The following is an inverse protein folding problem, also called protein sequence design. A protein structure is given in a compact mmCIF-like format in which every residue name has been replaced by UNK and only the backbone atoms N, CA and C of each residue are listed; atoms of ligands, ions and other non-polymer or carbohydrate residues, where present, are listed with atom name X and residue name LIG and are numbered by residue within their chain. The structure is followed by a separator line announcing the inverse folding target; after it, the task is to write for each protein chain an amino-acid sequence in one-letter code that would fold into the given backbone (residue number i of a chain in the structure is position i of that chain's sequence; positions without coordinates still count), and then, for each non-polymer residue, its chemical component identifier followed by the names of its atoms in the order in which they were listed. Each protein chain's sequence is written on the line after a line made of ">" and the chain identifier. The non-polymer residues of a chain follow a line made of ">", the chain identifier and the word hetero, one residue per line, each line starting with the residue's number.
data_IF_144255773471
#
_entry.id   IF_144255773471
#
_cell.length_a   1.000
_cell.length_b   1.000
_cell.length_c   1.000
_cell.angle_alpha   90.00
_cell.angle_beta   90.00
_cell.angle_gamma   90.00
#
_symmetry.space_group_name_H-M   'P 1'
#
loop_
_entity.id
_entity.type
_entity.pdbx_description
1 polymer ?
#
# COMPACT_ATOMS: atom_id res chain seq x y z
N UNK A 1 5.52 -20.33 -20.30
CA UNK A 1 6.00 -19.46 -20.94
C UNK A 1 4.55 -18.63 -20.19
N UNK A 2 3.50 -18.71 -21.24
CA UNK A 2 2.63 -17.20 -21.08
C UNK A 2 2.06 -16.95 -19.64
N UNK A 3 2.05 -17.72 -18.91
CA UNK A 3 1.71 -17.50 -17.55
C UNK A 3 2.24 -17.04 -16.59
N UNK A 4 3.53 -17.01 -16.52
CA UNK A 4 4.67 -16.40 -16.09
C UNK A 4 4.49 -14.75 -16.70
N UNK A 5 4.32 -14.41 -17.41
CA UNK A 5 4.27 -13.05 -18.24
C UNK A 5 3.30 -12.38 -17.94
N UNK A 6 2.02 -12.99 -17.47
CA UNK A 6 0.82 -12.87 -17.11
C UNK A 6 0.67 -12.38 -15.58
N UNK A 7 1.41 -12.96 -14.74
CA UNK A 7 1.57 -12.72 -13.32
C UNK A 7 2.43 -11.57 -13.13
N UNK A 8 3.96 -11.68 -13.69
CA UNK A 8 4.59 -10.26 -13.85
C UNK A 8 4.38 -8.89 -14.35
N UNK A 9 3.15 -9.03 -15.44
CA UNK A 9 2.61 -7.95 -15.93
C UNK A 9 2.04 -7.18 -14.62
N UNK A 10 0.68 -8.17 -14.05
CA UNK A 10 -0.05 -7.61 -13.11
C UNK A 10 0.34 -7.41 -11.41
N UNK A 11 1.83 -8.21 -11.62
CA UNK A 11 2.88 -7.57 -10.46
C UNK A 11 3.09 -5.88 -10.53
N UNK A 12 3.84 -6.10 -11.70
CA UNK A 12 4.43 -4.91 -12.45
C UNK A 12 2.93 -3.29 -12.16
N UNK A 13 1.64 -3.53 -12.78
CA UNK A 13 0.85 -2.67 -12.50
C UNK A 13 0.33 -2.44 -11.10
N UNK A 14 0.40 -3.56 -10.33
CA UNK A 14 0.40 -3.48 -8.86
C UNK A 14 1.19 -2.04 -8.12
N UNK A 15 2.64 -2.53 -8.43
CA UNK A 15 3.30 -1.75 -7.61
C UNK A 15 3.27 -0.25 -8.52
N UNK A 16 2.97 0.24 -9.90
CA UNK A 16 2.95 1.11 -10.08
C UNK A 16 1.76 1.96 -9.38
N UNK A 17 0.53 1.02 -9.35
CA UNK A 17 -0.76 1.59 -8.45
C UNK A 17 -0.65 1.95 -6.93
N UNK A 18 0.34 1.27 -6.63
CA UNK A 18 0.96 1.60 -4.58
C UNK A 18 2.01 2.79 -4.94
N UNK A 19 2.75 3.00 -6.07
CA UNK A 19 3.53 3.76 -5.91
C UNK A 19 3.02 5.35 -6.28
N UNK A 20 1.78 5.06 -7.15
CA UNK A 20 0.45 6.36 -6.94
C UNK A 20 -0.14 6.84 -6.06
N UNK A 21 -0.41 5.46 -5.24
CA UNK A 21 -0.83 5.45 -3.76
C UNK A 21 -0.03 6.43 -2.74
N UNK A 22 1.11 5.58 -3.05
CA UNK A 22 2.38 6.47 -2.22
C UNK A 22 2.47 7.99 -2.45
N UNK A 23 2.39 8.58 -3.46
CA UNK A 23 2.34 9.77 -3.84
C UNK A 23 1.56 10.65 -3.28
N UNK A 24 0.24 10.16 -3.51
CA UNK A 24 -1.26 10.62 -3.60
C UNK A 24 -0.98 10.92 -1.39
N UNK A 25 -0.39 9.95 -0.79
CA UNK A 25 -0.34 10.26 0.70
C UNK A 25 1.10 11.00 0.78
N UNK A 26 1.39 11.70 -0.11
CA UNK A 26 2.56 12.77 -0.11
C UNK A 26 4.15 11.98 0.11
N UNK A 27 4.16 10.81 0.40
CA UNK A 27 5.57 10.04 0.54
C UNK A 27 6.82 10.72 -0.19
N UNK A 28 6.62 11.39 -0.90
CA UNK A 28 7.64 11.93 -2.26
C UNK A 28 8.11 13.21 -1.93
N UNK A 29 7.22 13.93 -0.80
CA UNK A 29 8.09 15.67 -0.90
C UNK A 29 9.28 15.78 -0.57
N UNK A 30 10.08 14.81 0.40
CA UNK A 30 11.19 14.84 1.24
C UNK A 30 11.49 13.07 1.32
N UNK A 31 13.16 13.14 1.16
CA UNK A 31 13.77 12.20 1.38
C UNK A 31 13.41 11.54 2.68
N UNK A 32 13.34 10.27 3.11
CA UNK A 32 13.09 9.56 4.05
C UNK A 32 14.21 9.60 5.59
N UNK A 33 13.63 10.49 6.21
CA UNK A 33 14.94 10.16 7.63
C UNK A 33 15.21 9.44 8.45
N UNK A 34 13.89 8.64 7.90
CA UNK A 34 14.16 7.46 9.34
C UNK A 34 13.89 5.87 8.32
N UNK A 35 14.13 4.67 9.02
CA UNK A 35 14.14 3.52 8.83
C UNK A 35 12.23 3.33 8.71
N UNK A 36 11.46 3.53 9.33
CA UNK A 36 10.50 3.36 9.76
C UNK A 36 10.08 4.22 8.54
N UNK A 37 10.15 5.51 8.38
CA UNK A 37 9.53 6.05 7.13
C UNK A 37 9.87 5.17 5.57
N UNK A 38 10.57 4.55 5.70
CA UNK A 38 10.92 3.70 4.16
C UNK A 38 10.29 2.67 4.50
N UNK A 39 10.46 2.07 5.69
CA UNK A 39 9.24 0.95 6.43
C UNK A 39 7.77 1.20 5.69
N UNK A 40 7.76 2.41 6.16
CA UNK A 40 5.74 2.17 5.38
C UNK A 40 5.57 2.71 4.12
N UNK A 41 6.41 3.42 3.51
CA UNK A 41 6.83 4.13 2.06
C UNK A 41 6.81 2.74 1.47
N UNK A 42 7.57 1.66 1.78
CA UNK A 42 7.53 0.21 0.69
C UNK A 42 6.09 -0.52 1.05
N UNK A 43 5.79 -0.68 2.39
CA UNK A 43 4.24 -1.07 3.32
C UNK A 43 3.49 -0.92 2.33
N UNK A 44 3.12 0.18 1.59
CA UNK A 44 2.00 1.63 0.95
C UNK A 44 2.10 0.84 -0.40
N UNK A 45 3.56 0.84 -1.12
CA UNK A 45 3.79 0.23 -2.61
C UNK A 45 3.08 -1.16 -2.26
N UNK A 46 3.78 -2.14 -1.76
CA UNK A 46 3.25 -3.74 -1.93
C UNK A 46 1.19 -3.66 -1.57
N UNK A 47 1.40 -2.97 0.09
CA UNK A 47 -0.35 -3.24 0.40
C UNK A 47 -0.92 -2.17 0.03
N UNK A 48 -0.71 -1.01 -0.18
CA UNK A 48 -1.19 0.39 -0.46
C UNK A 48 -2.49 0.14 -2.33
N UNK A 49 -2.41 -1.14 -2.88
CA UNK A 49 -3.20 -1.00 -4.00
C UNK A 49 -4.41 -1.85 -3.47
N UNK A 50 -4.17 -2.60 -2.27
CA UNK A 50 -5.85 -3.28 -1.24
C UNK A 50 -6.62 -2.38 -0.93
N UNK A 51 -6.50 -0.90 -0.95
CA UNK A 51 -7.17 -0.22 -0.15
C UNK A 51 -8.40 0.32 -1.35
N UNK A 52 -7.85 -0.14 -2.76
CA UNK A 52 -8.89 0.28 -3.54
C UNK A 52 -9.40 -1.09 -4.40
N UNK A 53 -9.48 -1.74 -3.80
CA UNK A 53 -10.43 -3.20 -4.41
C UNK A 53 -11.37 -3.27 -3.12
N UNK A 54 -12.02 -2.02 -2.64
CA UNK A 54 -13.28 -2.19 -2.02
C UNK A 54 -13.79 -3.14 -0.93
N UNK A 55 -12.27 -3.87 0.10
CA UNK A 55 -12.48 -4.32 0.87
C UNK A 55 -12.28 -3.37 1.75
N UNK A 56 -13.60 -4.03 3.19
CA UNK A 56 -14.22 -3.42 4.53
C UNK A 56 -13.61 -4.40 5.11
N UNK A 57 -12.14 -4.74 5.73
CA UNK A 57 -12.02 -5.22 6.49
C UNK A 57 -12.24 -4.82 8.12
N UNK A 58 -13.68 -5.09 8.15
CA UNK A 58 -14.39 -4.74 9.73
C UNK A 58 -13.66 -5.72 10.56
N UNK A 59 -11.77 -5.54 11.14
CA UNK A 59 -11.61 -5.91 12.26
C UNK A 59 -12.24 -5.32 13.34
N UNK A 60 -12.64 -6.08 14.03
CA UNK A 60 -13.58 -6.11 15.29
C UNK A 60 -12.60 -5.25 16.57
N UNK A 61 -12.60 -3.84 16.35
CA UNK A 61 -11.92 -2.77 16.70
C UNK A 61 -13.30 -2.47 17.97
N UNK A 62 -13.04 -2.94 19.10
CA UNK A 62 -14.12 -2.78 20.65
C UNK A 62 -13.12 -1.33 20.88
N UNK A 63 -13.82 -0.03 20.44
CA UNK A 63 -13.31 1.05 20.84
C UNK A 63 -13.84 1.26 22.53
N UNK A 64 -13.16 0.97 23.39
CA UNK A 64 -13.45 1.27 24.85
C UNK A 64 -14.33 2.87 24.96
N UNK A 65 -15.89 2.57 25.51
CA UNK A 65 -16.20 3.53 25.82
C UNK A 65 -15.84 4.82 26.65
N UNK A 66 -15.43 6.27 26.65
CA UNK A 66 -14.95 6.78 27.74
C UNK A 66 -16.16 7.15 28.76
N UNK A 67 -16.03 6.51 29.94
CA UNK A 67 -16.72 7.02 31.06
C UNK A 67 -17.34 8.36 31.48
#
# INVERSE_FOLDING_TARGET
>A
MRIGSIIGLFVVVWLIIGAVAAGQRGYFTSPPAQCSQIATIALNIVAGPLNYTGLDPQGGCEIPQPS
#
